data_IF_618340474581
#
_entry.id   IF_618340474581
#
_cell.length_a   1.000
_cell.length_b   1.000
_cell.length_c   1.000
_cell.angle_alpha   90.00
_cell.angle_beta   90.00
_cell.angle_gamma   90.00
#
_symmetry.space_group_name_H-M   'P 1'
#
loop_
_entity.id
_entity.type
_entity.pdbx_description
1 polymer ?
#
# COMPACT_ATOMS: atom_id res chain seq x y z
N UNK A 1 31.95 82.62 12.63
CA UNK A 1 31.82 82.40 14.31
C UNK A 1 30.29 82.17 14.30
N UNK A 2 29.89 81.76 14.33
CA UNK A 2 28.06 81.01 14.93
C UNK A 2 28.17 79.62 14.56
N UNK A 3 27.94 79.42 15.74
CA UNK A 3 28.07 77.16 15.62
C UNK A 3 26.06 76.68 15.66
N UNK A 4 26.18 75.66 15.42
CA UNK A 4 24.89 74.75 15.67
C UNK A 4 23.50 74.81 15.11
N UNK A 5 23.20 74.09 14.50
CA UNK A 5 22.14 72.85 14.95
C UNK A 5 22.15 71.54 14.77
N UNK A 6 22.53 71.06 14.97
CA UNK A 6 21.96 69.64 15.25
C UNK A 6 20.62 69.14 15.21
N UNK A 7 20.21 69.19 14.55
CA UNK A 7 18.88 68.27 14.57
C UNK A 7 18.59 66.83 15.08
N UNK A 8 18.27 66.20 16.74
CA UNK A 8 18.19 65.02 16.88
C UNK A 8 17.61 64.41 16.00
N UNK A 9 17.68 63.61 15.51
CA UNK A 9 16.79 62.91 14.85
C UNK A 9 16.19 61.54 15.99
N UNK A 10 15.08 62.01 15.80
CA UNK A 10 14.41 61.07 17.54
C UNK A 10 13.51 59.79 16.92
N UNK A 11 14.57 58.64 17.36
CA UNK A 11 14.58 57.27 17.48
C UNK A 11 12.78 57.37 17.32
N UNK A 12 12.68 56.68 16.30
CA UNK A 12 10.97 55.72 16.11
C UNK A 12 11.34 54.44 16.46
N UNK A 13 10.01 54.26 16.83
CA UNK A 13 9.77 52.88 17.79
C UNK A 13 9.99 51.60 16.71
N UNK A 14 11.43 51.24 16.25
CA UNK A 14 11.61 50.12 15.58
C UNK A 14 11.58 48.89 16.60
N UNK A 15 10.35 48.25 15.83
CA UNK A 15 9.99 46.82 16.50
C UNK A 15 11.25 46.07 17.06
N UNK A 16 11.65 45.36 18.03
CA UNK A 16 12.80 44.89 18.30
C UNK A 16 12.46 43.44 17.83
N UNK A 17 12.33 42.90 16.59
CA UNK A 17 11.97 42.14 16.59
C UNK A 17 13.36 41.34 16.56
N UNK A 18 14.02 41.21 17.33
CA UNK A 18 15.62 40.08 17.45
C UNK A 18 15.67 39.44 18.59
N UNK A 19 15.89 37.92 18.36
CA UNK A 19 16.22 37.42 19.49
C UNK A 19 14.98 36.40 20.41
N UNK A 20 15.11 35.51 20.28
CA UNK A 20 15.13 34.33 20.91
C UNK A 20 16.65 33.76 19.87
N UNK A 21 17.04 33.75 20.61
CA UNK A 21 18.86 33.56 19.96
C UNK A 21 18.67 31.76 19.87
N UNK A 22 18.24 31.35 21.09
CA UNK A 22 17.78 29.70 21.06
C UNK A 22 16.30 29.51 21.19
N UNK A 23 15.87 29.01 20.48
CA UNK A 23 14.14 28.55 21.16
C UNK A 23 13.85 27.45 21.75
N UNK A 24 13.06 27.74 23.14
CA UNK A 24 12.71 26.80 23.73
C UNK A 24 12.81 25.67 23.45
N UNK A 25 13.06 24.73 24.16
CA UNK A 25 12.74 23.48 24.65
C UNK A 25 12.18 22.87 24.04
N UNK A 26 10.55 23.72 24.42
CA UNK A 26 9.32 22.72 23.85
C UNK A 26 8.95 23.44 22.35
N UNK A 27 9.49 24.20 22.54
CA UNK A 27 9.28 24.66 20.68
C UNK A 27 10.12 23.82 19.40
N UNK A 28 11.24 23.16 20.24
CA UNK A 28 11.95 22.32 19.12
C UNK A 28 11.13 21.32 18.68
N UNK A 29 11.12 20.72 20.31
CA UNK A 29 10.04 19.35 19.85
C UNK A 29 8.87 19.22 19.41
N UNK A 30 8.30 20.36 19.66
CA UNK A 30 7.29 20.79 18.88
C UNK A 30 7.46 20.77 16.87
N UNK A 31 8.43 21.28 16.83
CA UNK A 31 8.89 21.37 15.45
C UNK A 31 9.35 20.36 14.45
N UNK A 32 10.15 19.54 15.49
CA UNK A 32 9.99 17.56 15.20
C UNK A 32 8.94 17.18 14.09
N UNK A 33 7.85 17.50 15.08
CA UNK A 33 7.05 16.91 14.66
C UNK A 33 6.65 17.21 13.10
N UNK A 34 6.43 18.52 12.69
CA UNK A 34 6.73 19.09 11.44
C UNK A 34 7.10 17.93 10.58
N UNK A 35 8.53 17.56 10.66
CA UNK A 35 9.02 16.69 9.85
C UNK A 35 8.14 14.93 9.81
N UNK A 36 7.63 14.88 10.82
CA UNK A 36 6.94 13.47 10.75
C UNK A 36 5.69 13.87 10.44
N UNK A 37 5.29 14.80 9.62
CA UNK A 37 4.09 14.86 9.05
C UNK A 37 3.01 15.84 9.56
N UNK A 38 3.37 16.27 10.51
CA UNK A 38 1.97 17.15 11.79
C UNK A 38 2.09 18.83 11.29
N UNK A 39 2.72 18.85 10.20
CA UNK A 39 2.56 20.51 9.50
C UNK A 39 1.13 20.99 9.51
N UNK A 40 0.22 20.18 8.71
CA UNK A 40 -1.04 20.66 8.71
C UNK A 40 -1.90 21.00 9.70
N UNK A 41 -2.13 20.72 10.86
CA UNK A 41 -2.69 20.26 12.14
C UNK A 41 -2.68 21.74 12.60
N UNK A 42 -0.86 22.68 11.95
CA UNK A 42 -0.21 23.46 12.77
C UNK A 42 -0.62 24.61 11.65
N UNK A 43 -1.54 25.10 10.62
CA UNK A 43 -2.28 25.55 9.79
C UNK A 43 -2.88 26.77 10.11
N UNK A 44 -4.08 26.01 11.15
CA UNK A 44 -4.75 26.74 11.30
C UNK A 44 -4.88 28.01 12.52
N UNK A 45 -4.04 28.01 13.39
CA UNK A 45 -4.05 28.74 14.71
C UNK A 45 -2.32 29.52 14.56
N UNK A 46 -1.53 29.35 14.26
CA UNK A 46 -0.57 30.35 14.00
C UNK A 46 0.05 31.07 13.23
N UNK A 47 -0.38 31.11 11.97
CA UNK A 47 0.48 31.97 10.83
C UNK A 47 0.80 33.48 10.75
N UNK A 48 0.45 33.95 11.69
CA UNK A 48 0.96 35.60 11.88
C UNK A 48 1.66 35.65 13.37
N UNK A 49 1.25 34.41 14.16
CA UNK A 49 2.24 35.47 15.41
C UNK A 49 3.29 33.79 15.65
N UNK A 50 3.48 33.25 14.17
CA UNK A 50 4.92 31.75 14.60
C UNK A 50 5.70 33.05 14.03
N UNK A 51 7.08 32.34 14.95
CA UNK A 51 7.61 32.58 15.17
C UNK A 51 9.14 32.34 13.88
N UNK A 52 10.32 33.04 13.33
CA UNK A 52 10.75 33.03 12.23
C UNK A 52 11.43 31.39 12.02
N UNK A 53 11.83 30.69 13.02
CA UNK A 53 11.96 29.14 13.49
C UNK A 53 10.83 28.50 13.13
N UNK A 54 10.05 28.62 13.48
CA UNK A 54 8.59 27.48 12.96
C UNK A 54 8.47 27.93 12.01
N UNK A 55 8.25 28.56 11.18
CA UNK A 55 7.99 28.88 9.65
C UNK A 55 9.31 28.50 9.02
N UNK A 56 10.84 28.94 9.42
CA UNK A 56 11.30 27.84 8.89
C UNK A 56 11.47 26.18 8.95
N UNK A 57 11.23 26.00 9.69
CA UNK A 57 11.50 24.54 9.73
C UNK A 57 9.81 23.60 8.81
N UNK A 58 9.09 24.39 9.22
CA UNK A 58 7.35 24.00 8.84
C UNK A 58 7.83 24.35 6.88
N UNK A 59 8.61 24.77 6.56
CA UNK A 59 8.74 25.10 5.29
C UNK A 59 9.71 23.68 4.36
N UNK A 60 10.70 23.90 5.12
CA UNK A 60 11.77 22.85 5.05
C UNK A 60 11.19 21.37 5.32
N UNK A 61 10.07 20.92 6.43
CA UNK A 61 9.39 19.71 6.18
C UNK A 61 8.55 19.52 4.64
N UNK A 62 7.55 20.67 4.95
CA UNK A 62 6.69 20.64 3.41
C UNK A 62 7.52 20.05 1.91
N UNK A 63 8.90 21.13 2.10
CA UNK A 63 9.83 20.62 0.91
C UNK A 63 9.78 19.03 0.78
N UNK A 64 10.57 18.50 2.00
CA UNK A 64 10.95 17.43 2.41
C UNK A 64 9.76 15.81 1.72
N UNK A 65 8.65 16.73 2.25
CA UNK A 65 7.06 15.88 1.99
C UNK A 65 6.81 15.92 0.67
N UNK A 66 7.17 16.73 0.06
CA UNK A 66 6.62 16.93 -1.41
C UNK A 66 8.04 16.31 -2.52
N UNK A 67 9.24 16.36 -1.62
CA UNK A 67 10.16 15.47 -2.72
C UNK A 67 9.85 14.00 -2.14
N UNK A 68 9.76 13.70 -1.64
CA UNK A 68 9.10 12.09 -1.36
C UNK A 68 8.41 12.00 -1.64
N UNK A 69 7.14 12.90 -1.94
CA UNK A 69 5.70 12.68 -2.77
C UNK A 69 6.23 12.70 -4.23
N UNK A 70 7.27 13.26 -4.56
CA UNK A 70 7.71 12.98 -6.12
C UNK A 70 8.64 11.80 -6.58
N UNK A 71 9.53 11.37 -5.86
CA UNK A 71 9.68 10.42 -5.79
C UNK A 71 8.96 8.73 -5.34
N UNK A 72 7.54 9.15 -4.80
CA UNK A 72 6.43 8.01 -4.95
C UNK A 72 6.03 8.14 -5.80
N UNK A 73 5.46 9.09 -6.61
CA UNK A 73 4.99 9.64 -7.79
C UNK A 73 5.54 8.60 -9.35
N UNK A 74 7.03 8.95 -9.24
CA UNK A 74 7.99 8.78 -10.08
C UNK A 74 7.63 7.15 -9.89
N UNK A 75 7.63 6.62 -8.80
CA UNK A 75 8.10 4.78 -8.60
C UNK A 75 6.86 4.41 -9.13
N UNK A 76 5.41 5.07 -8.69
CA UNK A 76 4.35 4.29 -9.24
C UNK A 76 4.27 4.78 -10.36
N UNK A 77 4.35 5.26 -10.94
CA UNK A 77 4.37 5.81 -12.69
C UNK A 77 5.26 4.67 -13.17
N UNK A 78 6.81 4.10 -12.95
CA UNK A 78 7.68 3.59 -13.22
C UNK A 78 7.11 2.17 -12.93
N UNK A 79 6.49 1.65 -11.80
CA UNK A 79 5.65 0.36 -11.67
C UNK A 79 4.51 -0.29 -12.62
N UNK A 80 3.73 1.11 -12.80
CA UNK A 80 2.81 0.56 -13.24
C UNK A 80 3.33 0.57 -15.06
N UNK A 81 4.35 1.25 -15.77
CA UNK A 81 5.01 1.43 -17.03
C UNK A 81 5.50 0.25 -17.19
N UNK A 82 6.41 -0.23 -16.42
CA UNK A 82 6.76 -2.46 -16.33
C UNK A 82 5.98 -3.37 -16.19
N UNK A 83 4.96 -2.69 -15.45
CA UNK A 83 3.72 -3.71 -15.23
C UNK A 83 2.91 -4.17 -16.54
N UNK A 84 2.89 -2.92 -17.37
CA UNK A 84 2.24 -2.95 -18.43
C UNK A 84 3.47 -3.91 -19.72
N UNK A 85 4.52 -3.33 -19.43
CA UNK A 85 5.50 -3.22 -20.38
C UNK A 85 5.94 -5.10 -20.30
N UNK A 86 5.74 -5.60 -19.05
CA UNK A 86 5.66 -6.98 -18.74
C UNK A 86 4.45 -7.72 -19.55
N UNK A 87 3.20 -7.21 -19.47
CA UNK A 87 2.26 -7.93 -20.02
C UNK A 87 2.44 -8.16 -21.49
N UNK A 88 3.12 -6.62 -22.71
CA UNK A 88 3.35 -6.37 -24.09
C UNK A 88 4.09 -7.47 -24.51
N UNK A 89 5.53 -6.80 -23.68
CA UNK A 89 6.70 -6.90 -23.91
C UNK A 89 7.85 -7.73 -22.77
N UNK A 90 7.22 -9.35 -22.89
CA UNK A 90 7.98 -9.96 -21.85
C UNK A 90 9.44 -10.21 -22.26
N UNK A 91 9.71 -11.00 -23.00
CA UNK A 91 10.99 -11.38 -23.62
C UNK A 91 11.97 -9.89 -23.53
N UNK A 92 11.73 -8.74 -23.81
CA UNK A 92 12.29 -7.93 -23.75
C UNK A 92 12.89 -7.39 -22.50
N UNK A 93 11.97 -7.05 -21.60
CA UNK A 93 11.87 -6.92 -20.25
C UNK A 93 12.86 -7.38 -19.34
N UNK A 94 12.52 -9.16 -19.27
CA UNK A 94 13.52 -10.08 -18.73
C UNK A 94 14.71 -9.95 -19.03
N UNK A 95 15.19 -9.92 -20.10
CA UNK A 95 16.27 -9.60 -20.46
C UNK A 95 17.57 -8.38 -20.00
N UNK A 96 16.68 -6.91 -20.12
CA UNK A 96 17.22 -5.61 -19.50
C UNK A 96 17.32 -6.10 -17.80
N UNK A 97 16.82 -6.58 -17.15
CA UNK A 97 16.42 -6.47 -15.67
C UNK A 97 16.17 -5.16 -15.57
N UNK A 98 14.90 -4.52 -16.22
CA UNK A 98 14.41 -3.48 -16.06
C UNK A 98 14.02 -3.12 -14.52
N UNK A 99 13.79 -4.10 -13.60
CA UNK A 99 12.99 -4.29 -12.58
C UNK A 99 14.02 -3.75 -11.19
N UNK A 100 15.47 -3.90 -11.38
CA UNK A 100 16.37 -3.98 -10.79
C UNK A 100 17.15 -2.11 -10.86
N UNK A 101 16.76 -1.80 -12.10
CA UNK A 101 17.18 -0.53 -12.17
C UNK A 101 16.24 0.45 -11.25
N UNK A 102 15.02 0.16 -11.39
CA UNK A 102 13.67 0.78 -10.67
C UNK A 102 13.98 0.86 -9.11
N UNK A 103 14.55 -0.32 -8.78
CA UNK A 103 14.42 -0.47 -7.33
C UNK A 103 15.91 0.19 -7.08
N UNK A 104 16.65 -0.21 -7.60
CA UNK A 104 18.13 0.29 -7.19
C UNK A 104 17.66 2.09 -7.17
N UNK A 105 17.36 2.80 -8.38
CA UNK A 105 17.27 4.13 -8.15
C UNK A 105 16.30 4.62 -6.95
N UNK A 106 15.14 4.12 -6.90
CA UNK A 106 14.38 4.27 -5.69
C UNK A 106 14.94 4.39 -4.27
N UNK A 107 15.96 3.31 -4.44
CA UNK A 107 16.81 2.67 -3.05
C UNK A 107 17.25 4.06 -2.58
N UNK A 108 18.21 4.67 -4.04
CA UNK A 108 19.32 5.70 -3.65
C UNK A 108 18.20 7.22 -3.38
N UNK A 109 17.47 7.25 -4.17
CA UNK A 109 16.96 8.29 -3.79
C UNK A 109 16.03 8.74 -2.56
N UNK A 110 15.64 7.60 -2.03
CA UNK A 110 15.21 7.45 -0.47
C UNK A 110 16.61 7.43 0.20
N UNK A 111 17.59 7.19 0.26
CA UNK A 111 18.72 7.40 0.87
C UNK A 111 18.83 8.88 0.87
N UNK A 112 18.46 9.51 0.00
CA UNK A 112 19.67 10.70 -0.20
C UNK A 112 18.49 11.75 0.85
N UNK A 113 16.83 11.57 0.01
CA UNK A 113 15.81 12.33 0.81
C UNK A 113 16.21 11.67 2.34
N UNK A 114 16.46 10.95 2.82
CA UNK A 114 16.70 10.11 4.43
C UNK A 114 17.74 11.08 4.45
N UNK A 115 18.86 11.44 4.45
CA UNK A 115 19.82 12.08 4.78
C UNK A 115 19.73 13.69 4.86
N UNK A 116 18.82 14.03 3.73
CA UNK A 116 18.32 15.28 4.30
C UNK A 116 17.04 15.59 5.04
N UNK A 117 16.29 14.95 5.52
CA UNK A 117 15.35 14.12 6.54
C UNK A 117 15.91 14.65 7.60
N UNK A 118 17.28 13.61 8.11
CA UNK A 118 18.36 13.09 9.04
C UNK A 118 18.40 14.90 9.50
N UNK A 119 19.20 15.49 8.44
CA UNK A 119 19.67 16.78 8.68
C UNK A 119 18.95 17.68 9.37
N UNK A 120 17.34 17.83 8.54
CA UNK A 120 16.36 19.20 9.00
C UNK A 120 16.42 18.68 10.19
N UNK A 121 16.13 17.34 10.66
CA UNK A 121 15.94 16.52 12.29
C UNK A 121 16.74 17.42 13.38
N UNK A 122 17.83 17.02 12.68
CA UNK A 122 18.96 17.17 13.30
C UNK A 122 19.47 19.04 13.96
N UNK A 123 19.00 19.82 13.04
CA UNK A 123 18.75 21.33 12.71
C UNK A 123 17.84 21.53 13.85
N UNK A 124 16.69 21.53 13.53
CA UNK A 124 15.78 21.46 14.60
C UNK A 124 15.88 21.23 15.90
N UNK A 125 16.66 19.94 16.50
CA UNK A 125 17.43 19.73 17.70
C UNK A 125 18.06 21.13 18.17
N UNK A 126 19.17 21.10 17.07
CA UNK A 126 19.72 22.41 17.56
C UNK A 126 19.26 23.65 17.56
N UNK A 127 18.38 24.19 16.77
CA UNK A 127 17.59 25.25 17.15
C UNK A 127 18.06 26.31 16.16
N UNK A 128 18.25 25.50 14.82
CA UNK A 128 18.91 26.60 13.88
C UNK A 128 17.96 26.74 12.63
N UNK A 129 18.14 27.68 12.29
CA UNK A 129 16.88 28.44 11.22
C UNK A 129 17.56 28.04 9.79
N UNK A 130 18.87 27.95 9.70
CA UNK A 130 19.31 28.24 8.31
C UNK A 130 19.11 26.93 7.88
N UNK A 131 18.55 26.62 6.36
CA UNK A 131 18.11 25.67 5.44
C UNK A 131 19.21 25.02 5.65
N UNK A 132 18.36 23.21 5.23
CA UNK A 132 19.39 22.62 4.44
C UNK A 132 20.05 22.95 3.00
N UNK A 133 21.56 22.76 3.13
CA UNK A 133 21.94 22.53 1.75
C UNK A 133 20.88 22.19 0.39
N UNK A 134 21.05 22.59 -0.34
CA UNK A 134 20.57 22.44 -1.85
C UNK A 134 19.10 22.83 -1.82
N UNK A 135 18.47 22.51 -0.69
CA UNK A 135 16.92 23.21 -0.18
C UNK A 135 16.24 24.42 -0.41
N UNK A 136 17.87 25.11 0.23
CA UNK A 136 17.57 26.51 0.47
C UNK A 136 16.80 27.19 -1.21
N UNK A 137 17.23 26.53 -2.47
CA UNK A 137 16.89 27.17 -3.56
C UNK A 137 15.08 26.99 -4.00
N UNK A 138 14.90 25.92 -3.40
CA UNK A 138 13.44 25.23 -3.04
C UNK A 138 12.23 26.16 -2.25
N UNK A 139 12.89 26.78 -1.32
CA UNK A 139 12.00 27.78 -0.31
C UNK A 139 11.51 29.33 -1.08
N UNK A 140 12.01 29.04 -2.11
CA UNK A 140 11.49 30.16 -2.76
C UNK A 140 10.03 30.19 -3.61
N UNK A 141 10.07 28.66 -3.89
CA UNK A 141 9.08 27.89 -4.80
C UNK A 141 7.71 27.43 -4.25
N UNK A 142 6.62 28.52 -4.00
CA UNK A 142 5.69 28.44 -2.69
C UNK A 142 4.50 26.88 -3.68
N UNK A 143 4.71 26.63 -4.97
CA UNK A 143 4.52 25.19 -5.03
C UNK A 143 5.13 23.89 -4.74
N UNK A 144 6.12 23.92 -3.96
CA UNK A 144 6.71 22.76 -3.30
C UNK A 144 5.78 22.63 -2.18
N UNK A 145 6.07 23.50 -1.26
CA UNK A 145 4.74 23.70 -0.42
C UNK A 145 3.62 23.27 -0.23
N UNK A 146 3.10 23.44 -1.36
CA UNK A 146 1.52 23.18 -1.55
C UNK A 146 1.47 21.75 -1.98
N UNK A 147 2.26 21.08 -2.86
CA UNK A 147 2.38 19.87 -3.13
C UNK A 147 3.15 19.15 -2.14
N UNK A 148 4.02 19.59 -0.81
CA UNK A 148 3.98 18.74 0.30
C UNK A 148 3.02 18.51 1.13
N UNK A 149 2.20 19.38 1.21
CA UNK A 149 0.89 19.71 2.06
C UNK A 149 -0.10 18.71 1.51
N UNK A 150 -0.68 18.67 -0.09
CA UNK A 150 -1.18 17.83 -0.50
C UNK A 150 -1.11 16.20 0.09
N UNK A 151 0.28 15.96 -0.80
CA UNK A 151 1.08 15.07 -0.64
C UNK A 151 0.76 14.19 1.21
N UNK A 152 0.86 14.88 1.94
CA UNK A 152 1.07 14.94 3.07
C UNK A 152 -0.28 14.48 3.56
N UNK A 153 -1.40 15.06 3.52
CA UNK A 153 -2.59 15.20 3.62
C UNK A 153 -3.11 13.97 2.98
N UNK A 154 -2.88 13.21 1.98
CA UNK A 154 -3.15 12.05 1.36
C UNK A 154 -2.63 10.92 1.57
N UNK A 155 -1.18 11.07 2.33
CA UNK A 155 -0.98 10.10 2.98
C UNK A 155 -1.45 9.68 4.64
N UNK A 156 -2.13 10.76 4.97
CA UNK A 156 -2.55 10.36 6.32
C UNK A 156 -3.91 9.70 5.97
N UNK A 157 -5.00 10.30 4.64
CA UNK A 157 -5.96 9.52 4.57
C UNK A 157 -6.13 8.46 4.10
N UNK A 158 -4.95 7.90 3.28
CA UNK A 158 -4.78 7.23 2.99
C UNK A 158 -4.14 5.80 3.69
N UNK A 159 -3.06 6.18 5.16
CA UNK A 159 -2.90 5.43 5.94
C UNK A 159 -4.39 4.82 6.93
N UNK A 160 -4.99 6.46 7.32
CA UNK A 160 -6.36 6.05 8.12
C UNK A 160 -7.05 5.19 7.56
N UNK A 161 -7.58 5.32 6.19
CA UNK A 161 -8.51 4.16 5.43
C UNK A 161 -8.02 2.68 5.77
N UNK A 162 -6.26 2.91 5.54
CA UNK A 162 -6.13 1.63 5.48
C UNK A 162 -5.94 0.82 6.30
N UNK A 163 -5.52 1.15 7.57
CA UNK A 163 -5.33 0.57 8.39
C UNK A 163 -7.15 0.23 9.33
N UNK A 164 -8.15 1.32 8.95
CA UNK A 164 -9.33 1.02 9.31
C UNK A 164 -9.75 -0.01 9.04
N UNK A 165 -9.47 -0.12 7.43
CA UNK A 165 -10.23 -1.51 6.51
C UNK A 165 -9.27 -2.60 6.85
N UNK A 166 -7.81 -2.74 7.42
CA UNK A 166 -7.26 -3.96 7.49
C UNK A 166 -7.89 -4.40 8.70
N UNK A 167 -8.68 -3.38 9.89
CA UNK A 167 -8.33 -4.02 11.45
C UNK A 167 -10.02 -4.72 11.02
N UNK A 168 -10.91 -4.15 10.22
CA UNK A 168 -12.21 -4.64 10.13
C UNK A 168 -12.01 -5.93 9.05
N UNK A 169 -11.14 -6.23 8.52
CA UNK A 169 -10.97 -7.32 7.08
C UNK A 169 -10.75 -8.06 8.19
N UNK A 170 -9.64 -8.17 9.20
CA UNK A 170 -8.74 -9.13 9.86
C UNK A 170 -10.28 -9.74 10.87
N UNK A 171 -11.20 -8.85 11.19
CA UNK A 171 -12.05 -9.21 12.20
C UNK A 171 -13.40 -10.21 11.69
N UNK A 172 -13.09 -9.97 10.16
CA UNK A 172 -14.33 -10.68 9.14
C UNK A 172 -13.77 -11.73 8.98
N UNK A 173 -12.01 -12.14 8.80
CA UNK A 173 -11.17 -13.61 8.49
C UNK A 173 -11.69 -14.24 9.25
N UNK A 174 -11.94 -15.88 9.59
CA UNK A 174 -11.89 -16.63 10.60
C UNK A 174 -10.22 -17.39 10.32
N UNK A 175 -9.36 -18.25 11.02
CA UNK A 175 -8.85 -19.04 10.17
C UNK A 175 -9.21 -20.94 10.78
N UNK A 176 -10.23 -21.14 11.00
CA UNK A 176 -11.21 -21.97 11.31
C UNK A 176 -12.02 -22.44 9.71
N UNK A 177 -11.63 -23.74 9.25
CA UNK A 177 -11.93 -24.11 8.09
C UNK A 177 -13.72 -24.72 8.18
N UNK A 178 -13.78 -24.99 9.45
CA UNK A 178 -15.25 -25.75 9.45
C UNK A 178 -16.48 -25.06 9.00
N UNK A 179 -16.50 -23.88 9.24
CA UNK A 179 -17.56 -22.64 8.54
C UNK A 179 -16.97 -22.08 7.59
N UNK A 180 -15.80 -22.25 7.00
CA UNK A 180 -15.65 -21.64 5.75
C UNK A 180 -16.54 -21.94 4.49
N UNK A 181 -17.08 -20.84 3.79
CA UNK A 181 -17.06 -20.87 2.46
C UNK A 181 -16.28 -20.57 1.33
N UNK A 182 -15.78 -19.48 1.52
CA UNK A 182 -14.68 -18.76 1.25
C UNK A 182 -13.35 -18.76 1.17
N UNK A 183 -12.39 -19.32 0.48
CA UNK A 183 -11.39 -19.46 0.95
C UNK A 183 -10.19 -18.36 0.20
N UNK A 184 -9.60 -17.91 0.67
CA UNK A 184 -8.56 -17.32 0.47
C UNK A 184 -7.27 -17.26 0.85
N UNK A 185 -6.59 -18.10 -0.24
CA UNK A 185 -5.02 -18.59 0.19
C UNK A 185 -4.35 -17.36 -0.88
N UNK A 186 -3.04 -17.23 -0.14
CA UNK A 186 -2.10 -16.04 -0.50
C UNK A 186 -0.56 -17.00 -0.48
N UNK A 187 0.63 -16.79 -1.05
CA UNK A 187 1.93 -17.23 -0.82
C UNK A 187 2.22 -16.20 0.29
N UNK A 188 2.95 -16.69 1.11
CA UNK A 188 3.27 -15.65 2.27
C UNK A 188 4.54 -15.11 1.83
N UNK A 189 5.06 -15.59 1.00
CA UNK A 189 6.82 -14.67 0.50
C UNK A 189 7.95 -15.04 1.75
N UNK A 190 7.23 -15.39 3.12
CA UNK A 190 7.93 -15.65 4.47
C UNK A 190 8.66 -13.91 4.81
N UNK A 191 7.91 -12.96 4.04
CA UNK A 191 8.66 -11.38 4.79
C UNK A 191 7.30 -10.56 4.81
N UNK A 192 6.18 -10.63 3.95
CA UNK A 192 4.88 -9.84 3.72
C UNK A 192 3.90 -9.99 4.75
N UNK A 193 3.48 -8.99 5.94
CA UNK A 193 2.62 -9.54 6.83
C UNK A 193 1.46 -9.81 6.81
N UNK A 194 0.70 -10.41 7.03
CA UNK A 194 -0.65 -10.83 7.49
C UNK A 194 -1.60 -10.06 6.52
N UNK A 195 -1.80 -9.18 7.48
CA UNK A 195 -2.64 -7.83 7.74
C UNK A 195 -2.47 -7.45 6.20
N UNK A 196 -1.98 -7.29 5.68
CA UNK A 196 -1.77 -6.81 3.94
C UNK A 196 -2.71 -7.52 3.20
N UNK A 197 -2.43 -9.02 3.13
CA UNK A 197 -3.18 -9.82 2.68
C UNK A 197 -5.17 -9.78 2.84
N UNK A 198 -4.95 -9.35 4.40
CA UNK A 198 -6.50 -9.34 4.84
C UNK A 198 -7.08 -7.89 4.28
N UNK A 199 -6.26 -6.86 3.89
CA UNK A 199 -6.78 -5.80 3.46
C UNK A 199 -7.01 -5.68 2.13
N UNK A 200 -6.53 -6.18 1.34
CA UNK A 200 -6.05 -6.93 0.06
C UNK A 200 -7.71 -7.53 -0.46
N UNK A 201 -7.89 -8.45 0.69
CA UNK A 201 -9.06 -9.51 0.31
C UNK A 201 -10.50 -8.77 1.15
N UNK A 202 -10.25 -7.76 1.69
CA UNK A 202 -11.37 -6.71 2.72
C UNK A 202 -12.78 -7.27 1.98
N UNK A 203 -12.66 -6.65 0.58
CA UNK A 203 -14.16 -7.05 0.18
C UNK A 203 -14.45 -8.01 -0.42
N UNK A 204 -13.83 -8.95 -0.63
CA UNK A 204 -14.12 -10.68 -0.73
C UNK A 204 -15.09 -11.06 0.91
N UNK A 205 -13.96 -10.77 1.73
CA UNK A 205 -14.46 -11.20 3.46
C UNK A 205 -15.95 -10.57 3.63
N UNK A 206 -15.64 -9.20 3.76
CA UNK A 206 -17.02 -8.35 3.95
C UNK A 206 -18.41 -9.14 3.05
N UNK A 207 -18.42 -9.38 1.76
CA UNK A 207 -19.47 -9.90 0.93
C UNK A 207 -19.73 -11.53 1.22
N UNK A 208 -18.54 -12.65 1.54
CA UNK A 208 -18.97 -13.41 2.53
C UNK A 208 -19.68 -13.66 3.38
N UNK A 209 -19.29 -12.89 4.34
CA UNK A 209 -19.83 -12.55 5.59
C UNK A 209 -21.52 -12.07 5.60
N UNK A 210 -21.10 -11.10 4.92
CA UNK A 210 -22.69 -10.78 4.71
C UNK A 210 -24.05 -11.72 3.60
N UNK A 211 -23.33 -12.58 2.90
CA UNK A 211 -24.21 -14.14 2.23
C UNK A 211 -24.46 -14.95 3.40
N UNK A 212 -23.10 -15.48 3.99
CA UNK A 212 -23.26 -16.84 4.56
C UNK A 212 -22.80 -17.09 6.40
N UNK A 213 -22.86 -15.29 6.41
CA UNK A 213 -22.83 -15.26 8.10
C UNK A 213 -21.37 -15.15 8.23
N UNK A 214 -21.19 -15.14 9.45
CA UNK A 214 -19.75 -15.15 10.70
C UNK A 214 -18.73 -16.32 10.34
N UNK A 215 -17.91 -16.14 10.03
CA UNK A 215 -17.28 -17.29 10.03
C UNK A 215 -17.02 -17.69 8.94
N UNK A 216 -17.38 -17.38 7.83
CA UNK A 216 -17.50 -17.83 6.32
C UNK A 216 -16.74 -17.40 5.35
N UNK A 217 -15.62 -16.35 5.94
CA UNK A 217 -14.19 -16.24 4.71
C UNK A 217 -13.16 -16.87 5.56
N UNK A 218 -12.37 -17.36 4.54
CA UNK A 218 -11.21 -17.64 5.61
C UNK A 218 -9.89 -17.04 4.88
N UNK A 219 -8.97 -16.72 5.44
CA UNK A 219 -7.53 -16.16 4.89
C UNK A 219 -6.28 -17.25 5.44
N UNK A 220 -5.34 -18.06 4.78
CA UNK A 220 -4.77 -18.41 5.03
C UNK A 220 -3.43 -18.79 4.22
N UNK A 221 -2.50 -18.83 4.46
CA UNK A 221 -1.12 -19.18 3.41
C UNK A 221 -1.13 -20.30 2.88
N UNK A 222 -1.00 -20.55 1.52
CA UNK A 222 -1.04 -21.10 0.43
C UNK A 222 0.16 -22.16 0.55
N UNK A 223 -0.33 -23.43 1.35
CA UNK A 223 0.36 -25.07 1.08
C UNK A 223 -0.41 -25.65 0.40
N UNK A 224 -0.26 -27.24 0.00
CA UNK A 224 -0.72 -28.12 -0.29
C UNK A 224 -2.18 -28.53 0.51
N UNK A 225 -1.70 -28.86 1.78
CA UNK A 225 -3.12 -28.79 2.88
C UNK A 225 -4.12 -28.24 2.89
N UNK A 226 -4.01 -26.53 2.59
CA UNK A 226 -4.40 -25.60 2.78
C UNK A 226 -5.09 -25.92 1.65
N UNK A 227 -4.74 -25.85 0.28
CA UNK A 227 -5.36 -25.74 -1.16
C UNK A 227 -6.45 -26.88 -1.42
N UNK A 228 -5.63 -27.99 -1.05
CA UNK A 228 -6.89 -29.28 -0.66
C UNK A 228 -7.78 -29.21 0.20
N UNK A 229 -8.21 -28.74 1.34
CA UNK A 229 -8.95 -28.25 2.49
C UNK A 229 -9.69 -27.22 1.52
N UNK A 230 -9.24 -26.33 0.83
CA UNK A 230 -10.25 -25.39 0.18
C UNK A 230 -11.05 -26.13 -0.81
N UNK A 231 -10.54 -26.53 -1.92
CA UNK A 231 -11.52 -27.40 -3.02
C UNK A 231 -12.23 -28.62 -2.27
N UNK A 232 -11.72 -29.14 -0.49
CA UNK A 232 -12.67 -30.44 -0.37
C UNK A 232 -13.74 -29.26 0.55
N UNK A 233 -14.21 -28.05 0.69
CA UNK A 233 -14.79 -27.45 1.92
C UNK A 233 -15.32 -26.26 1.50
N UNK A 234 -14.81 -25.81 0.17
CA UNK A 234 -14.94 -23.93 -0.21
C UNK A 234 -16.15 -24.48 -1.21
N UNK A 235 -16.67 -23.19 -1.14
CA UNK A 235 -17.67 -22.83 -2.11
C UNK A 235 -16.87 -22.33 -3.26
N UNK A 236 -16.51 -21.23 -3.20
CA UNK A 236 -15.48 -20.18 -3.60
C UNK A 236 -13.96 -20.12 -3.36
N UNK A 237 -13.09 -20.48 -3.72
CA UNK A 237 -11.86 -20.49 -3.70
C UNK A 237 -10.71 -19.29 -4.35
N UNK A 238 -10.05 -18.63 -3.79
CA UNK A 238 -9.04 -18.12 -4.77
C UNK A 238 -7.58 -17.95 -4.29
N UNK A 239 -7.05 -18.41 -5.12
CA UNK A 239 -5.24 -18.46 -4.93
C UNK A 239 -4.18 -17.53 -6.06
N UNK A 240 -3.80 -17.36 -4.60
CA UNK A 240 -2.85 -15.93 -5.38
C UNK A 240 -1.25 -17.01 -4.58
N UNK A 241 -1.09 -17.27 -5.95
CA UNK A 241 0.47 -18.17 -6.16
C UNK A 241 1.20 -17.46 -7.31
N UNK A 242 2.70 -17.65 -7.18
CA UNK A 242 3.20 -17.87 -8.45
C UNK A 242 2.88 -19.40 -9.60
N UNK A 243 3.45 -18.90 -10.76
CA UNK A 243 2.36 -20.55 -11.52
C UNK A 243 3.34 -19.89 -12.82
N UNK A 244 3.78 -21.05 -13.39
CA UNK A 244 4.23 -21.48 -14.92
C UNK A 244 3.04 -22.28 -15.54
N UNK A 245 3.64 -22.44 -17.04
CA UNK A 245 2.96 -23.65 -17.98
C UNK A 245 3.18 -25.06 -17.00
N UNK A 246 3.77 -25.25 -16.08
CA UNK A 246 3.48 -26.64 -14.97
C UNK A 246 2.63 -26.74 -14.49
N UNK A 247 2.27 -25.55 -13.63
CA UNK A 247 0.93 -25.54 -12.67
C UNK A 247 1.47 -24.38 -11.82
N UNK A 248 0.73 -24.42 -10.23
CA UNK A 248 0.77 -23.68 -9.27
C UNK A 248 1.66 -23.98 -8.29
N UNK A 249 3.20 -23.43 -8.28
CA UNK A 249 3.92 -23.46 -6.99
C UNK A 249 3.55 -23.05 -6.26
N UNK A 250 3.90 -24.64 -4.90
CA UNK A 250 3.57 -24.05 -3.73
C UNK A 250 4.97 -24.64 -3.48
N UNK A 251 5.47 -24.24 -2.52
CA UNK A 251 6.85 -24.43 -1.56
C UNK A 251 8.32 -25.13 -2.08
N UNK A 252 8.42 -24.92 -3.64
CA UNK A 252 9.54 -24.74 -5.03
C UNK A 252 8.91 -25.95 -5.71
N UNK A 253 7.80 -26.71 -5.52
CA UNK A 253 7.30 -28.02 -6.44
C UNK A 253 5.61 -27.64 -6.60
N UNK A 254 6.03 -28.11 -7.79
CA UNK A 254 4.54 -27.41 -8.45
C UNK A 254 3.03 -28.72 -8.51
N UNK A 255 1.90 -28.22 -8.37
CA UNK A 255 0.76 -28.49 -7.70
C UNK A 255 0.09 -28.09 -8.98
N UNK A 256 -0.14 -29.71 -9.79
CA UNK A 256 -0.79 -29.72 -10.85
C UNK A 256 -2.27 -30.05 -11.13
N UNK A 257 -2.77 -30.12 -12.04
CA UNK A 257 -4.25 -30.54 -12.35
C UNK A 257 -4.26 -31.89 -11.53
N UNK A 258 -3.54 -32.56 -11.82
CA UNK A 258 -4.21 -34.10 -11.63
C UNK A 258 -3.83 -34.41 -10.11
N UNK A 259 -2.92 -33.16 -9.37
CA UNK A 259 -2.91 -33.45 -7.52
C UNK A 259 -4.09 -33.17 -6.87
N UNK A 260 -5.29 -32.34 -7.61
CA UNK A 260 -6.36 -31.64 -7.41
C UNK A 260 -7.03 -33.09 -6.60
N UNK A 261 -7.36 -33.26 -5.48
CA UNK A 261 -8.41 -33.88 -4.55
C UNK A 261 -9.62 -34.67 -4.88
N UNK A 262 -9.75 -35.60 -5.40
CA UNK A 262 -11.25 -36.16 -6.07
C UNK A 262 -11.77 -36.52 -4.82
N UNK A 263 -12.81 -35.42 -4.48
CA UNK A 263 -13.81 -36.23 -3.30
C UNK A 263 -14.44 -36.96 -4.07
N UNK A 264 -15.13 -38.14 -4.30
CA UNK A 264 -15.98 -38.70 -4.39
C UNK A 264 -17.34 -37.95 -4.79
N UNK A 265 -17.86 -36.69 -4.13
CA UNK A 265 -18.82 -36.11 -4.28
C UNK A 265 -19.16 -34.59 -3.84
N UNK A 266 -17.80 -33.92 -3.64
CA UNK A 266 -18.11 -32.61 -3.31
C UNK A 266 -18.84 -32.02 -4.25
N UNK A 267 -19.62 -31.45 -3.87
CA UNK A 267 -21.06 -30.94 -4.94
C UNK A 267 -21.12 -29.38 -4.50
N UNK A 268 -20.42 -28.83 -3.23
CA UNK A 268 -20.17 -27.47 -3.15
C UNK A 268 -19.22 -26.32 -3.30
N UNK A 269 -17.95 -27.20 -4.61
CA UNK A 269 -17.12 -26.38 -4.75
C UNK A 269 -18.18 -25.41 -6.31
N UNK A 270 -18.16 -24.30 -6.27
CA UNK A 270 -18.84 -23.41 -7.34
C UNK A 270 -17.74 -22.27 -8.58
N UNK A 271 -16.73 -21.83 -7.71
CA UNK A 271 -15.86 -21.50 -8.45
C UNK A 271 -14.53 -21.04 -7.67
N UNK A 272 -13.18 -21.16 -8.78
CA UNK A 272 -12.39 -21.40 -8.26
C UNK A 272 -11.39 -19.66 -8.72
N UNK A 273 -10.68 -19.21 -8.21
CA UNK A 273 -10.09 -18.15 -9.19
C UNK A 273 -8.41 -18.85 -9.05
N UNK A 274 -7.71 -18.64 -9.78
CA UNK A 274 -6.18 -18.78 -9.54
C UNK A 274 -5.56 -18.13 -10.28
N UNK A 275 -5.38 -16.71 -9.45
CA UNK A 275 -4.50 -15.51 -9.50
C UNK A 275 -2.94 -16.05 -9.39
N UNK A 276 -2.52 -16.87 -10.69
CA UNK A 276 -0.87 -17.13 -11.15
C UNK A 276 -0.41 -17.19 -12.67
N UNK A 277 0.65 -16.90 -12.74
CA UNK A 277 0.67 -16.50 -14.05
C UNK A 277 0.90 -17.52 -14.98
N UNK A 278 0.66 -17.52 -16.32
CA UNK A 278 0.53 -18.61 -17.12
C UNK A 278 -0.11 -20.26 -16.53
N UNK A 279 -1.00 -20.03 -15.63
CA UNK A 279 -1.56 -21.58 -15.47
C UNK A 279 -2.83 -21.64 -16.05
N UNK A 280 -2.97 -21.02 -17.08
CA UNK A 280 -4.12 -20.72 -18.15
C UNK A 280 -3.51 -21.77 -19.14
N UNK A 281 -2.28 -22.25 -19.32
CA UNK A 281 -2.06 -22.90 -20.30
C UNK A 281 -2.41 -24.70 -20.07
N UNK A 282 -3.11 -24.85 -18.90
CA UNK A 282 -3.33 -26.45 -18.40
C UNK A 282 -5.12 -26.02 -18.68
N UNK A 283 -5.47 -24.69 -18.66
CA UNK A 283 -6.95 -24.22 -18.43
C UNK A 283 -8.37 -25.56 -18.67
N UNK A 284 -8.36 -26.17 -19.45
CA UNK A 284 -9.13 -27.73 -19.50
C UNK A 284 -9.15 -28.73 -18.83
N UNK A 285 -7.57 -28.66 -18.48
CA UNK A 285 -7.36 -29.39 -17.30
C UNK A 285 -7.67 -29.13 -15.73
N UNK A 286 -7.58 -27.55 -15.85
CA UNK A 286 -8.05 -27.33 -14.10
C UNK A 286 -9.59 -27.81 -14.36
N UNK A 287 -10.15 -27.03 -15.22
CA UNK A 287 -11.40 -27.01 -15.35
C UNK A 287 -12.14 -28.52 -15.09
N UNK A 288 -11.54 -29.50 -15.45
CA UNK A 288 -11.66 -30.81 -15.28
C UNK A 288 -11.26 -30.92 -14.42
N UNK A 289 -10.25 -31.10 -13.48
CA UNK A 289 -9.79 -30.99 -12.04
C UNK A 289 -10.61 -31.16 -11.05
N UNK A 290 -11.18 -29.27 -11.21
CA UNK A 290 -12.19 -28.63 -10.58
C UNK A 290 -13.51 -29.13 -10.54
N UNK A 291 -14.03 -29.50 -11.56
CA UNK A 291 -15.11 -29.95 -11.88
C UNK A 291 -16.15 -30.02 -10.88
N UNK A 292 -17.42 -29.57 -10.19
CA UNK A 292 -18.27 -28.52 -11.90
C UNK A 292 -17.72 -27.17 -11.59
N UNK A 293 -17.24 -26.82 -10.55
CA UNK A 293 -16.52 -25.36 -10.41
C UNK A 293 -16.35 -24.80 -11.82
N UNK A 294 -16.72 -23.28 -12.01
CA UNK A 294 -16.02 -22.37 -13.34
C UNK A 294 -14.99 -22.14 -12.56
N UNK A 295 -13.49 -22.51 -13.63
CA UNK A 295 -12.40 -22.04 -13.26
C UNK A 295 -11.88 -20.41 -13.97
N UNK A 296 -11.17 -19.62 -13.02
CA UNK A 296 -10.72 -18.59 -13.84
C UNK A 296 -8.95 -18.95 -13.45
N UNK A 297 -8.75 -18.59 -14.76
CA UNK A 297 -7.42 -18.63 -14.48
C UNK A 297 -6.77 -17.78 -15.94
N UNK A 298 -5.24 -17.48 -16.29
CA UNK A 298 -4.45 -16.63 -17.25
C UNK A 298 -3.60 -17.28 -17.78
N UNK A 299 -3.97 -17.35 -19.09
CA UNK A 299 -2.47 -17.93 -19.84
C UNK A 299 -1.10 -17.08 -20.33
N UNK A 300 -1.11 -15.33 -19.62
CA UNK A 300 -0.39 -14.62 -19.72
C UNK A 300 0.32 -14.04 -18.13
N UNK A 301 1.11 -13.26 -18.29
CA UNK A 301 1.52 -12.70 -16.99
C UNK A 301 0.76 -11.69 -17.21
N UNK A 302 -0.27 -11.44 -15.84
CA UNK A 302 -1.47 -10.83 -14.90
C UNK A 302 -0.77 -9.64 -13.70
N UNK A 303 -0.30 -8.74 -13.85
CA UNK A 303 -0.14 -7.70 -13.09
C UNK A 303 -0.71 -7.38 -11.34
N UNK A 304 0.20 -7.61 -10.64
CA UNK A 304 -0.43 -7.82 -9.18
C UNK A 304 -2.00 -7.21 -8.88
N UNK A 305 -1.75 -5.52 -9.73
CA UNK A 305 -2.77 -4.89 -9.58
C UNK A 305 -4.31 -5.21 -10.56
N UNK A 306 -3.97 -6.06 -11.66
CA UNK A 306 -5.05 -6.72 -12.22
C UNK A 306 -5.87 -7.50 -11.16
N UNK A 307 -5.11 -8.58 -10.16
CA UNK A 307 -5.73 -9.44 -9.32
C UNK A 307 -6.47 -8.81 -8.35
N UNK A 308 -5.88 -7.33 -7.63
CA UNK A 308 -6.48 -6.51 -6.63
C UNK A 308 -7.64 -5.99 -7.24
N UNK A 309 -8.10 -5.40 -8.46
CA UNK A 309 -8.70 -4.86 -9.16
C UNK A 309 -10.10 -5.63 -8.79
N UNK A 310 -9.81 -6.92 -9.33
CA UNK A 310 -10.78 -7.97 -9.19
C UNK A 310 -11.27 -8.47 -8.05
N UNK A 311 -10.60 -8.28 -7.07
CA UNK A 311 -10.78 -8.49 -5.55
C UNK A 311 -11.96 -7.96 -4.83
N UNK A 312 -11.74 -6.48 -5.51
CA UNK A 312 -12.39 -5.18 -5.14
C UNK A 312 -13.74 -5.26 -5.69
N UNK A 313 -13.41 -5.33 -6.91
CA UNK A 313 -14.65 -5.22 -7.79
C UNK A 313 -15.81 -6.68 -8.25
N UNK A 314 -15.18 -7.04 -9.13
CA UNK A 314 -15.90 -8.41 -9.96
C UNK A 314 -16.00 -9.71 -9.07
N UNK A 315 -14.74 -9.86 -7.91
CA UNK A 315 -15.13 -10.76 -7.26
C UNK A 315 -16.43 -10.83 -6.00
N UNK A 316 -16.23 -9.81 -5.53
CA UNK A 316 -17.44 -9.26 -5.05
C UNK A 316 -19.03 -9.35 -5.51
N UNK A 317 -18.86 -9.21 -7.14
CA UNK A 317 -20.32 -9.08 -7.19
C UNK A 317 -20.29 -10.66 -7.84
N UNK A 318 -19.53 -11.38 -8.30
CA UNK A 318 -19.36 -12.94 -8.52
C UNK A 318 -20.31 -13.55 -7.09
N UNK A 319 -19.48 -12.95 -6.12
CA UNK A 319 -19.91 -13.60 -4.91
C UNK A 319 -20.90 -13.84 -4.33
N UNK A 320 -21.56 -12.75 -4.61
CA UNK A 320 -23.23 -12.27 -3.85
C UNK A 320 -24.00 -12.83 -5.53
N UNK A 321 -23.63 -13.46 -6.34
CA UNK A 321 -24.46 -14.24 -7.29
C UNK A 321 -24.47 -15.55 -8.02
N UNK A 322 -23.16 -16.17 -7.17
CA UNK A 322 -22.86 -17.43 -6.89
C UNK A 322 -23.64 -18.55 -6.72
N UNK A 323 -23.75 -19.75 -7.54
CA UNK A 323 -25.49 -20.60 -7.10
C UNK A 323 -24.98 -20.97 -5.69
N UNK A 324 -26.14 -21.48 -4.99
CA UNK A 324 -25.81 -22.26 -3.41
C UNK A 324 -25.30 -24.07 -4.53
N UNK A 325 -25.12 -25.05 -3.72
CA UNK A 325 -24.82 -26.20 -3.63
C UNK A 325 -26.22 -26.81 -3.66
N UNK A 326 -26.31 -27.75 -4.00
CA UNK A 326 -27.74 -28.61 -3.74
C UNK A 326 -27.58 -29.10 -2.50
N UNK A 327 -28.75 -28.72 -1.30
CA UNK A 327 -28.57 -29.53 -0.34
C UNK A 327 -28.89 -30.93 -0.67
N UNK A 328 -27.96 -31.62 0.24
CA UNK A 328 -28.30 -32.90 0.17
C UNK A 328 -29.33 -33.21 0.23
N UNK A 329 -30.34 -34.20 -0.06
CA UNK A 329 -31.53 -34.18 0.58
C UNK A 329 -31.49 -35.03 1.79
N UNK A 330 -32.26 -34.52 2.96
CA UNK A 330 -31.88 -35.69 4.02
C UNK A 330 -33.37 -36.81 3.63
N UNK A 331 -32.42 -37.57 3.57
CA UNK A 331 -33.31 -39.29 3.58
C UNK A 331 -33.32 -39.19 5.00
N UNK A 332 -34.79 -39.57 4.92
CA UNK A 332 -35.50 -39.55 6.54
C UNK A 332 -35.46 -40.73 6.76
#
# INVERSE_FOLDING_TARGET
MAPCDQSTETDGPYPKNGQDIHPKKRVRLLALLLYFGFAPLTWTRRNNTASLYWKSHRKQALILWALLGLITFLLLISVAVLSMLMVYFRNEVDTQRVELWILSLTRKSLLVWGIFWLYGIWRCLRGSTAPVPIIGWLFKCTMFQKTGMIFLNLFFITCFLATSLTIRGERLLTQEASRARTFLLYDDLGFVPRPLFSLAMYRMASTSVRRWGPGSALLRPLTRESLDDAVLKGTFVFVGSHGTAAGLLLDGKYYQPEDVPRPDNNTALRYVYLASCDSGAQRNAWEHALAPATVRTYDRLTPTLEHLWWLWTEGPALLRNLPEPARPTQED
#
